data_IF_438333473717
#
_entry.id   IF_438333473717
#
_cell.length_a   1.000
_cell.length_b   1.000
_cell.length_c   1.000
_cell.angle_alpha   90.00
_cell.angle_beta   90.00
_cell.angle_gamma   90.00
#
_symmetry.space_group_name_H-M   'P 1'
#
loop_
_entity.id
_entity.type
_entity.pdbx_description
1 polymer ?
#
# COMPACT_ATOMS: atom_id res chain seq x y z
N UNK A 1 2.26 22.88 -10.25
CA UNK A 1 3.31 23.97 -10.57
C UNK A 1 4.49 22.32 -9.44
N UNK A 2 5.94 22.54 -9.54
CA UNK A 2 6.59 21.94 -9.19
C UNK A 2 7.23 22.04 -7.98
N UNK A 3 6.48 21.08 -6.64
CA UNK A 3 6.99 20.55 -5.99
C UNK A 3 8.72 20.89 -5.09
N UNK A 4 9.12 22.12 -4.51
CA UNK A 4 10.26 22.37 -3.98
C UNK A 4 10.86 20.83 -3.17
N UNK A 5 11.60 20.87 -3.74
CA UNK A 5 12.67 19.82 -3.28
C UNK A 5 13.68 20.13 -1.83
N UNK A 6 13.33 19.18 -0.46
CA UNK A 6 14.38 19.97 0.51
C UNK A 6 15.57 19.55 0.11
N UNK A 7 16.61 19.99 0.34
CA UNK A 7 18.30 19.68 0.73
C UNK A 7 18.49 19.06 2.17
N UNK A 8 18.86 17.50 1.60
CA UNK A 8 18.95 17.09 2.84
C UNK A 8 20.34 16.46 3.09
N UNK A 9 20.76 16.63 4.07
CA UNK A 9 22.40 16.32 4.09
C UNK A 9 22.61 14.96 4.54
N UNK A 10 23.75 14.03 4.54
CA UNK A 10 24.08 12.86 4.47
C UNK A 10 23.66 12.76 6.30
N UNK A 11 24.04 13.61 7.21
CA UNK A 11 24.34 13.93 8.12
C UNK A 11 22.38 13.69 9.17
N UNK A 12 21.65 14.48 8.12
CA UNK A 12 20.42 14.49 8.53
C UNK A 12 19.43 13.46 7.75
N UNK A 13 19.79 12.75 6.69
CA UNK A 13 19.27 11.51 5.82
C UNK A 13 18.85 10.52 7.36
N UNK A 14 19.77 9.51 8.29
CA UNK A 14 19.19 8.82 8.72
C UNK A 14 18.66 8.61 9.83
N UNK A 15 18.46 9.85 10.51
CA UNK A 15 17.20 10.22 11.61
C UNK A 15 16.04 10.24 10.90
N UNK A 16 16.24 11.27 9.96
CA UNK A 16 14.71 11.60 9.05
C UNK A 16 13.80 10.04 8.28
N UNK A 17 14.86 9.29 7.94
CA UNK A 17 14.15 7.95 7.42
C UNK A 17 13.82 7.21 8.35
N UNK A 18 14.56 6.79 9.78
CA UNK A 18 14.17 5.53 10.83
C UNK A 18 12.71 6.47 10.88
N UNK A 19 12.00 8.34 11.17
CA UNK A 19 11.21 8.49 11.57
C UNK A 19 9.64 7.78 10.41
N UNK A 20 10.42 8.66 9.25
CA UNK A 20 9.50 8.07 8.29
C UNK A 20 9.19 6.70 8.08
N UNK A 21 9.99 5.67 8.66
CA UNK A 21 10.05 4.42 8.82
C UNK A 21 8.88 4.01 9.76
N UNK A 22 8.93 4.59 11.00
CA UNK A 22 8.36 4.50 12.04
C UNK A 22 6.40 5.29 11.60
N UNK A 23 6.54 6.08 10.88
CA UNK A 23 5.37 6.62 10.19
C UNK A 23 4.52 5.44 9.43
N UNK A 24 6.20 5.01 8.44
CA UNK A 24 4.92 3.98 7.55
C UNK A 24 4.36 2.91 8.32
N UNK A 25 5.00 2.45 9.18
CA UNK A 25 5.41 1.23 9.99
C UNK A 25 3.45 1.53 10.51
N UNK A 26 3.52 2.76 11.69
CA UNK A 26 2.31 3.36 11.66
C UNK A 26 1.22 3.15 11.47
N UNK A 27 1.08 3.97 10.04
CA UNK A 27 0.40 3.40 8.82
C UNK A 27 -0.26 2.37 8.48
N UNK A 28 0.50 1.09 8.66
CA UNK A 28 0.68 -0.68 8.10
C UNK A 28 -0.20 -0.50 9.47
N UNK A 29 0.05 -0.47 10.21
CA UNK A 29 -0.37 -1.17 11.76
C UNK A 29 -1.97 -0.85 11.91
N UNK A 30 -2.14 0.28 11.61
CA UNK A 30 -2.96 1.00 11.80
C UNK A 30 -4.30 0.54 11.02
N UNK A 31 -3.87 0.53 9.15
CA UNK A 31 -4.53 -0.51 8.46
C UNK A 31 -4.67 -1.68 8.52
N UNK A 32 -3.86 -2.55 9.23
CA UNK A 32 -4.02 -3.78 9.65
C UNK A 32 -5.02 -3.86 11.18
N UNK A 33 -5.16 -3.31 11.69
CA UNK A 33 -6.15 -2.92 12.74
C UNK A 33 -7.72 -2.83 12.66
N UNK A 34 -7.63 -2.36 11.46
CA UNK A 34 -9.00 -2.51 10.75
C UNK A 34 -9.78 -3.38 10.30
N UNK A 35 -9.24 -4.43 10.14
CA UNK A 35 -9.42 -6.03 10.52
C UNK A 35 -9.63 -6.32 11.24
N UNK A 36 -9.26 -5.94 12.82
CA UNK A 36 -9.43 -7.31 13.89
C UNK A 36 -10.54 -6.10 15.06
N UNK A 37 -11.07 -5.02 14.70
CA UNK A 37 -11.85 -4.26 15.17
C UNK A 37 -11.04 -3.59 16.99
N UNK A 38 -10.12 -3.41 16.64
CA UNK A 38 -9.18 -3.14 18.25
C UNK A 38 -9.69 -1.58 18.51
N UNK A 39 -8.77 -1.21 19.32
CA UNK A 39 -9.12 0.36 19.57
C UNK A 39 -8.11 1.07 18.23
N UNK A 40 -8.75 1.56 17.28
CA UNK A 40 -8.18 2.21 15.90
C UNK A 40 -7.81 3.55 16.71
N UNK A 41 -8.19 4.52 17.64
CA UNK A 41 -7.83 5.65 18.23
C UNK A 41 -6.49 5.70 18.64
N UNK A 42 -5.41 4.55 19.07
CA UNK A 42 -4.73 4.16 19.54
C UNK A 42 -3.40 4.50 18.63
N UNK A 43 -3.76 3.76 17.11
CA UNK A 43 -3.25 4.28 16.62
C UNK A 43 -2.63 5.39 15.83
N UNK A 44 -4.21 6.01 15.46
CA UNK A 44 -4.34 7.48 15.07
C UNK A 44 -3.82 8.17 15.99
N UNK A 45 -3.64 8.11 17.16
CA UNK A 45 -2.58 9.14 18.43
C UNK A 45 -1.33 9.07 17.74
N UNK A 46 -0.67 7.52 17.63
CA UNK A 46 0.54 6.83 17.77
C UNK A 46 1.27 7.62 16.35
N UNK A 47 0.81 7.61 15.28
CA UNK A 47 0.90 8.26 13.82
C UNK A 47 0.51 9.61 14.28
N UNK A 48 -0.21 10.14 15.03
CA UNK A 48 -0.34 12.27 14.92
C UNK A 48 1.17 12.30 15.44
N UNK A 49 1.41 11.69 16.55
CA UNK A 49 2.74 11.92 17.58
C UNK A 49 4.02 11.72 16.35
N UNK A 50 4.13 10.38 15.69
CA UNK A 50 5.43 10.51 14.68
C UNK A 50 5.19 11.67 13.57
N UNK A 51 4.03 11.82 13.29
CA UNK A 51 4.16 13.06 12.06
C UNK A 51 4.20 14.45 12.61
N UNK A 52 3.92 14.37 13.83
CA UNK A 52 4.85 15.97 14.09
C UNK A 52 6.25 16.10 14.89
N UNK A 53 6.34 14.46 15.22
CA UNK A 53 7.98 14.38 15.60
C UNK A 53 8.86 14.74 14.16
N UNK A 54 8.36 14.18 13.17
CA UNK A 54 9.16 14.82 11.57
C UNK A 54 8.66 15.39 10.84
N UNK A 55 7.56 16.27 11.30
CA UNK A 55 7.65 18.08 11.31
C UNK A 55 8.03 18.35 11.76
N UNK A 56 8.59 18.77 13.26
CA UNK A 56 9.47 19.16 14.47
C UNK A 56 10.59 18.97 13.96
N UNK A 57 11.27 17.87 13.42
CA UNK A 57 12.91 18.06 12.79
C UNK A 57 13.02 18.75 11.45
N UNK A 58 11.88 18.82 10.70
CA UNK A 58 12.08 19.52 9.51
C UNK A 58 11.94 21.23 9.55
N UNK A 59 11.15 21.45 10.78
CA UNK A 59 11.07 22.93 10.86
C UNK A 59 11.87 23.37 11.91
N UNK A 60 12.82 22.85 12.83
CA UNK A 60 13.15 23.29 13.62
C UNK A 60 15.32 22.68 13.30
N UNK A 61 15.19 21.54 13.27
CA UNK A 61 16.48 20.97 13.11
C UNK A 61 17.15 20.59 11.99
N UNK A 62 16.45 20.86 10.77
CA UNK A 62 16.88 20.70 9.32
C UNK A 62 17.62 22.18 8.29
N UNK A 63 18.65 22.14 8.34
CA UNK A 63 19.85 23.27 7.25
C UNK A 63 18.90 23.79 6.75
N UNK A 64 17.95 23.55 5.83
CA UNK A 64 17.34 24.05 4.82
C UNK A 64 15.95 23.99 4.91
N UNK A 65 15.67 24.29 6.49
CA UNK A 65 14.47 24.93 7.63
C UNK A 65 13.67 25.96 6.35
N UNK A 66 14.28 26.45 6.08
CA UNK A 66 13.85 27.83 5.02
C UNK A 66 12.94 27.53 3.94
N UNK A 67 13.18 26.40 3.12
CA UNK A 67 12.86 25.81 2.40
C UNK A 67 11.14 24.98 2.36
N UNK A 68 11.23 24.26 3.74
CA UNK A 68 10.43 23.29 4.51
C UNK A 68 9.39 24.23 4.58
N UNK A 69 9.50 25.37 5.50
CA UNK A 69 8.70 26.85 5.84
C UNK A 69 8.03 27.36 4.60
N UNK A 70 8.84 27.73 3.60
CA UNK A 70 7.97 27.83 2.57
C UNK A 70 7.11 27.25 2.04
N UNK A 71 7.12 25.97 2.33
CA UNK A 71 6.17 25.22 1.65
C UNK A 71 4.18 25.56 2.12
N UNK A 72 4.66 26.90 3.66
CA UNK A 72 2.92 26.50 4.12
C UNK A 72 2.78 28.89 3.81
N UNK A 73 3.50 29.25 3.48
CA UNK A 73 3.35 30.53 3.59
C UNK A 73 3.86 31.09 2.26
N UNK A 74 2.91 31.80 1.58
CA UNK A 74 2.05 32.97 2.01
C UNK A 74 0.54 31.90 1.33
N UNK A 75 0.52 31.14 0.21
CA UNK A 75 0.23 29.95 -0.08
C UNK A 75 0.32 29.05 0.20
N UNK A 76 0.00 27.60 1.22
CA UNK A 76 0.42 26.37 0.78
C UNK A 76 0.56 25.58 -0.40
N UNK A 77 2.05 24.97 -0.42
CA UNK A 77 1.75 23.90 -1.51
C UNK A 77 0.71 22.80 -1.29
N UNK A 78 0.11 21.87 -2.34
CA UNK A 78 -0.43 21.18 -2.36
C UNK A 78 -0.43 19.97 -1.32
N UNK A 79 -0.54 19.33 -0.34
CA UNK A 79 -0.78 18.30 0.67
C UNK A 79 -0.07 19.16 2.02
N UNK A 80 0.65 20.57 1.46
CA UNK A 80 1.02 21.24 3.36
C UNK A 80 0.17 21.33 4.37
N UNK A 81 -1.38 21.61 3.84
CA UNK A 81 -2.60 21.99 4.52
C UNK A 81 -2.54 20.74 5.02
N UNK A 82 -2.72 19.37 4.75
CA UNK A 82 -2.61 18.07 5.46
C UNK A 82 -1.54 18.40 6.93
N UNK A 83 -0.33 18.79 6.68
CA UNK A 83 0.44 19.20 7.91
C UNK A 83 0.01 19.98 8.92
N UNK A 84 -0.86 20.96 8.64
CA UNK A 84 -1.54 21.86 9.58
C UNK A 84 -2.59 21.34 10.02
N UNK A 85 -3.41 20.53 9.46
CA UNK A 85 -4.61 19.56 9.86
C UNK A 85 -4.06 18.82 10.83
N UNK A 86 -3.61 17.97 10.83
CA UNK A 86 -2.92 16.59 11.32
C UNK A 86 -2.27 17.57 12.84
N UNK A 87 -1.38 18.54 12.63
CA UNK A 87 -0.81 19.58 13.61
C UNK A 87 -2.19 20.01 14.79
N UNK A 88 -3.25 20.24 13.80
CA UNK A 88 -4.27 20.76 15.16
C UNK A 88 -4.74 19.81 15.71
N UNK A 89 -5.34 18.49 15.18
CA UNK A 89 -5.97 16.76 15.43
C UNK A 89 -4.70 16.71 16.41
N UNK A 90 -3.31 15.95 16.47
CA UNK A 90 -2.38 16.40 17.49
C UNK A 90 -2.88 17.05 18.48
N UNK A 91 -2.50 18.41 18.54
CA UNK A 91 -2.67 19.23 19.80
C UNK A 91 -4.26 19.25 20.67
N UNK A 92 -5.28 18.76 19.88
CA UNK A 92 -6.28 18.62 20.67
C UNK A 92 -6.37 17.21 21.27
N UNK A 93 -5.70 16.30 20.64
CA UNK A 93 -5.49 15.09 21.41
C UNK A 93 -4.75 15.27 22.53
N UNK A 94 -3.85 15.67 22.29
CA UNK A 94 -2.22 15.95 23.33
C UNK A 94 -3.12 16.91 24.30
N UNK A 95 -3.66 17.80 24.33
CA UNK A 95 -4.29 19.22 25.37
C UNK A 95 -5.53 19.00 26.40
N UNK A 96 -6.40 18.02 25.58
CA UNK A 96 -7.55 17.49 25.75
C UNK A 96 -7.92 16.56 26.02
N UNK A 97 -7.69 15.21 25.54
CA UNK A 97 -7.54 14.02 26.11
C UNK A 97 -8.78 13.61 25.12
N UNK A 98 -9.10 14.24 23.72
CA UNK A 98 -10.09 14.14 22.91
C UNK A 98 -10.22 12.72 21.98
N UNK A 99 -10.79 12.11 22.39
CA UNK A 99 -10.80 10.70 21.15
C UNK A 99 -11.08 11.36 19.83
N UNK A 100 -9.69 11.15 18.92
CA UNK A 100 -9.82 11.72 17.42
C UNK A 100 -9.91 9.64 17.45
N UNK A 101 -11.56 9.50 17.20
CA UNK A 101 -12.14 8.01 17.34
C UNK A 101 -12.28 8.40 16.10
N UNK A 102 -12.16 7.10 14.55
CA UNK A 102 -12.62 6.92 14.07
C UNK A 102 -14.43 7.01 14.29
N UNK A 103 -15.21 7.87 13.31
CA UNK A 103 -16.67 7.25 13.63
C UNK A 103 -17.01 5.78 13.07
N UNK A 104 -18.15 5.58 14.25
CA UNK A 104 -18.37 4.57 14.17
C UNK A 104 -19.26 4.11 12.29
N UNK A 105 -19.28 2.93 11.99
CA UNK A 105 -20.60 2.61 10.94
C UNK A 105 -20.16 2.81 9.52
N UNK A 106 -18.73 2.49 8.98
CA UNK A 106 -18.54 1.86 7.55
C UNK A 106 -18.09 0.45 7.57
N UNK A 107 -19.07 -0.47 7.83
CA UNK A 107 -18.19 -2.39 7.46
C UNK A 107 -18.12 -2.07 6.17
N UNK A 108 -16.56 -2.15 5.67
CA UNK A 108 -16.78 -2.85 4.01
C UNK A 108 -16.49 -4.05 4.16
N UNK A 109 -17.31 -5.13 3.83
CA UNK A 109 -16.80 -6.24 3.72
C UNK A 109 -18.07 -7.33 3.68
N UNK A 110 -18.20 -8.63 3.11
CA UNK A 110 -18.68 -9.61 3.00
C UNK A 110 -18.31 -11.47 3.33
N UNK A 111 -18.48 -12.37 2.56
CA UNK A 111 -18.37 -13.54 3.06
C UNK A 111 -16.44 -13.36 3.38
N UNK A 112 -15.89 -12.31 2.98
CA UNK A 112 -14.60 -12.17 2.63
C UNK A 112 -13.49 -11.60 3.84
N UNK A 113 -14.41 -11.41 5.16
CA UNK A 113 -13.70 -10.40 5.95
C UNK A 113 -14.39 -8.84 6.32
N UNK A 114 -14.77 -8.77 7.33
CA UNK A 114 -15.00 -7.15 7.44
C UNK A 114 -13.81 -6.59 7.69
N UNK A 115 -13.65 -5.00 7.85
CA UNK A 115 -13.26 -4.19 8.12
C UNK A 115 -13.50 -2.76 8.42
N UNK A 116 -13.34 -1.93 9.57
CA UNK A 116 -14.04 -0.72 10.20
C UNK A 116 -13.03 0.05 9.48
N UNK A 117 -13.62 1.45 8.79
CA UNK A 117 -13.11 2.21 8.49
C UNK A 117 -13.41 3.69 8.91
N UNK A 118 -12.50 3.94 9.27
CA UNK A 118 -12.70 5.27 10.66
C UNK A 118 -12.47 6.46 9.72
N UNK A 119 -13.31 7.42 10.07
CA UNK A 119 -13.53 9.13 9.46
C UNK A 119 -12.59 10.00 10.65
N UNK A 120 -11.77 11.39 10.26
CA UNK A 120 -12.22 11.98 11.24
C UNK A 120 -13.27 13.06 11.85
N UNK A 121 -13.44 12.81 13.18
CA UNK A 121 -14.61 13.31 13.96
C UNK A 121 -14.33 15.06 13.39
N UNK A 122 -16.03 16.03 13.53
CA UNK A 122 -15.75 16.95 14.05
C UNK A 122 -15.62 17.72 15.60
N UNK A 123 -14.58 18.70 15.61
CA UNK A 123 -14.38 19.08 17.10
C UNK A 123 -15.10 19.81 17.48
N UNK A 124 -15.41 19.40 18.61
CA UNK A 124 -16.48 20.28 19.17
C UNK A 124 -15.82 22.22 19.81
N UNK A 125 -16.96 22.62 19.26
CA UNK A 125 -16.52 24.47 19.64
C UNK A 125 -16.04 24.69 20.78
N UNK A 126 -16.60 24.09 22.14
CA UNK A 126 -15.93 24.39 23.73
C UNK A 126 -14.28 23.99 23.44
N UNK A 127 -14.24 22.72 23.20
CA UNK A 127 -12.53 22.11 23.06
C UNK A 127 -12.01 22.67 22.07
N UNK A 128 -12.81 23.73 21.05
CA UNK A 128 -11.57 24.39 20.21
C UNK A 128 -11.21 25.68 20.90
N UNK A 129 -12.39 26.21 21.91
CA UNK A 129 -12.12 27.49 22.31
C UNK A 129 -11.10 27.37 23.83
N UNK A 130 -10.44 26.13 24.20
CA UNK A 130 -9.75 25.92 25.28
C UNK A 130 -7.99 25.65 25.06
N UNK A 131 -8.01 25.65 22.99
CA UNK A 131 -6.72 25.65 22.86
C UNK A 131 -6.55 26.97 22.85
N UNK A 132 -4.57 26.96 22.63
CA UNK A 132 -3.44 28.59 22.75
C UNK A 132 -4.60 29.03 21.10
N UNK A 133 -4.17 30.10 21.14
CA UNK A 133 -4.69 31.21 19.87
C UNK A 133 -4.23 30.69 18.58
N UNK A 134 -2.60 29.93 18.54
CA UNK A 134 -2.01 29.63 17.62
C UNK A 134 -2.48 28.30 16.90
N UNK A 135 -2.82 27.37 17.75
CA UNK A 135 -3.58 26.23 17.52
C UNK A 135 -4.69 26.47 16.68
N UNK A 136 -5.80 27.21 17.73
CA UNK A 136 -6.59 27.80 17.19
C UNK A 136 -6.69 27.77 15.31
N UNK A 137 -5.70 28.84 15.10
CA UNK A 137 -5.50 29.06 13.37
C UNK A 137 -5.39 28.01 12.87
N UNK A 138 -5.47 26.60 13.11
CA UNK A 138 -5.34 25.81 12.16
C UNK A 138 -6.23 25.07 12.21
N UNK A 139 -7.64 25.32 12.61
CA UNK A 139 -9.14 24.79 12.89
C UNK A 139 -9.69 24.63 11.41
N UNK A 140 -9.41 25.91 10.16
CA UNK A 140 -9.98 26.00 8.98
C UNK A 140 -8.87 25.18 8.13
N UNK A 141 -7.75 24.30 8.34
CA UNK A 141 -7.11 23.43 7.67
C UNK A 141 -7.91 22.16 8.00
N UNK A 142 -7.93 21.86 9.14
CA UNK A 142 -8.74 20.51 9.79
C UNK A 142 -10.36 20.47 9.33
N UNK A 143 -11.13 21.06 9.03
CA UNK A 143 -12.52 21.26 8.59
C UNK A 143 -12.18 21.39 7.27
N UNK A 144 -11.32 21.90 6.51
CA UNK A 144 -11.44 21.71 5.08
C UNK A 144 -10.96 20.19 4.58
N UNK A 145 -9.85 19.88 5.32
CA UNK A 145 -8.79 18.83 5.07
C UNK A 145 -8.96 17.02 5.18
N UNK A 146 -9.18 17.45 7.05
CA UNK A 146 -9.61 16.11 7.20
C UNK A 146 -10.95 15.82 8.07
N UNK A 147 -11.92 16.62 8.34
CA UNK A 147 -13.12 16.34 8.61
C UNK A 147 -13.89 15.45 8.49
N UNK A 148 -14.67 14.54 8.63
CA UNK A 148 -15.14 13.46 7.92
C UNK A 148 -14.47 12.76 6.79
N UNK A 149 -13.52 13.12 6.65
CA UNK A 149 -12.12 11.87 5.82
C UNK A 149 -12.32 10.97 6.06
N UNK A 150 -11.93 9.81 5.74
CA UNK A 150 -11.20 8.82 5.74
C UNK A 150 -9.79 8.90 6.10
N UNK A 151 -8.99 8.03 7.54
CA UNK A 151 -8.14 8.52 8.16
C UNK A 151 -7.09 7.90 7.26
N UNK A 152 -7.24 6.25 6.84
CA UNK A 152 -5.95 5.99 5.82
C UNK A 152 -5.76 6.41 5.15
N UNK A 153 -6.87 7.11 4.03
CA UNK A 153 -6.56 8.12 2.94
C UNK A 153 -5.70 9.52 3.52
N UNK A 154 -5.97 9.71 4.92
CA UNK A 154 -5.21 10.95 5.41
C UNK A 154 -3.93 10.48 5.45
N UNK A 155 -3.65 9.43 6.02
CA UNK A 155 -2.25 8.86 6.85
C UNK A 155 -1.63 8.36 4.99
N UNK A 156 -2.15 8.17 3.64
CA UNK A 156 -1.22 7.92 2.74
C UNK A 156 -0.91 9.57 2.46
N UNK A 157 -2.01 9.67 2.28
CA UNK A 157 -1.89 11.52 1.57
C UNK A 157 -0.39 12.61 2.47
N UNK A 158 -0.54 11.85 3.75
CA UNK A 158 0.25 12.92 4.18
C UNK A 158 2.07 12.17 4.15
N UNK A 159 2.16 10.37 3.79
CA UNK A 159 3.09 10.06 3.10
C UNK A 159 3.76 10.78 2.49
N UNK A 160 2.72 10.49 0.96
CA UNK A 160 2.66 11.13 -0.22
C UNK A 160 3.44 12.66 0.03
N UNK A 161 2.58 13.29 0.60
CA UNK A 161 3.51 14.88 1.01
C UNK A 161 4.91 14.81 1.09
N UNK A 162 5.24 14.06 2.28
CA UNK A 162 6.79 13.82 2.35
C UNK A 162 7.92 13.16 1.87
N UNK A 163 7.12 12.24 0.89
CA UNK A 163 7.92 11.78 -0.57
C UNK A 163 7.82 12.57 -1.24
N UNK A 164 7.21 13.60 -1.48
CA UNK A 164 6.78 14.38 -2.70
C UNK A 164 8.28 15.92 -3.00
N UNK A 165 8.57 15.80 -1.47
CA UNK A 165 8.91 17.14 -0.70
C UNK A 165 10.62 16.80 -0.63
N UNK A 166 10.74 15.39 0.06
CA UNK A 166 11.83 14.78 0.57
C UNK A 166 12.06 13.07 0.16
N UNK A 167 12.04 13.03 -0.68
CA UNK A 167 12.05 11.49 -1.34
C UNK A 167 12.87 10.64 -1.11
N UNK A 168 13.95 11.38 -0.62
CA UNK A 168 15.48 10.54 -0.03
C UNK A 168 14.87 10.07 1.29
N UNK A 169 14.20 10.26 1.86
CA UNK A 169 13.54 10.21 3.79
C UNK A 169 12.57 9.16 3.61
N UNK A 170 11.98 8.25 2.60
CA UNK A 170 11.64 7.39 2.28
C UNK A 170 12.63 6.31 2.92
N UNK A 171 11.47 5.24 3.50
CA UNK A 171 12.35 4.21 3.88
C UNK A 171 11.82 3.20 3.08
N UNK A 172 12.67 2.05 2.60
CA UNK A 172 12.50 1.11 2.13
C UNK A 172 13.43 -0.15 2.26
N UNK A 173 12.27 -1.44 2.44
CA UNK A 173 12.70 -2.65 2.67
C UNK A 173 13.70 -2.98 2.15
N UNK A 174 14.87 -4.23 2.62
CA UNK A 174 15.18 -5.10 1.91
C UNK A 174 14.49 -5.72 -0.21
N UNK A 175 13.53 -5.45 -0.13
CA UNK A 175 13.17 -5.64 -1.21
C UNK A 175 13.31 -4.62 -2.50
N UNK A 176 13.25 -3.56 -1.83
CA UNK A 176 13.34 -1.89 -2.11
C UNK A 176 11.88 -0.98 -2.38
N UNK A 177 11.05 -1.64 -1.65
CA UNK A 177 9.69 -1.57 -1.44
C UNK A 177 8.79 -0.91 -0.10
N UNK A 178 8.20 0.03 0.01
CA UNK A 178 8.02 1.12 1.09
C UNK A 178 7.77 -0.09 2.14
N UNK A 179 8.45 0.33 3.60
CA UNK A 179 8.16 -0.56 4.32
C UNK A 179 6.60 -0.68 4.70
N UNK A 180 6.44 -1.68 5.21
CA UNK A 180 4.88 -1.83 5.69
C UNK A 180 3.96 -1.66 4.31
N UNK A 181 4.37 -1.21 3.26
CA UNK A 181 3.84 -1.47 2.08
C UNK A 181 3.84 -2.14 0.99
N UNK A 182 2.96 -2.46 -0.33
CA UNK A 182 1.69 -1.91 0.07
C UNK A 182 0.90 -2.20 0.95
N UNK A 183 -0.26 -1.58 1.76
CA UNK A 183 -1.22 -1.95 2.30
C UNK A 183 -1.93 -3.67 1.72
N UNK A 184 -2.34 -4.19 2.52
CA UNK A 184 -3.31 -5.73 1.99
C UNK A 184 -4.88 -4.99 1.35
N UNK A 185 -4.74 -5.74 0.30
CA UNK A 185 -5.70 -5.66 -0.93
C UNK A 185 -7.36 -6.13 0.00
N UNK A 186 -8.23 -5.36 -0.32
CA UNK A 186 -9.72 -5.71 0.05
C UNK A 186 -10.29 -5.86 -0.78
N UNK A 187 -11.39 -6.89 -0.66
CA UNK A 187 -12.16 -7.06 -2.19
C UNK A 187 -13.75 -5.54 -1.80
N UNK A 188 -13.89 -5.19 -3.38
CA UNK A 188 -14.15 -3.93 -3.19
C UNK A 188 -14.11 -2.78 -2.77
N UNK A 189 -12.77 -2.60 -2.48
CA UNK A 189 -12.33 -1.58 -1.79
C UNK A 189 -11.01 -0.56 -2.99
N UNK A 190 -11.33 0.16 -3.81
CA UNK A 190 -10.82 0.60 -4.65
C UNK A 190 -10.06 2.04 -4.57
N UNK A 191 -9.82 2.30 -3.12
CA UNK A 191 -8.71 3.03 -3.08
C UNK A 191 -7.32 2.90 -2.93
N UNK A 192 -5.94 4.05 -2.53
CA UNK A 192 -4.80 3.66 -3.16
C UNK A 192 -4.45 2.87 -2.04
N UNK A 193 -3.68 1.79 -1.80
CA UNK A 193 -3.12 0.81 -1.27
C UNK A 193 -1.53 1.34 -0.97
N UNK A 194 -1.20 2.02 -1.67
CA UNK A 194 0.47 2.63 -1.61
C UNK A 194 0.27 4.41 -2.01
N UNK A 195 1.07 5.37 -1.04
CA UNK A 195 1.58 6.54 -1.04
C UNK A 195 2.03 7.01 -2.65
N UNK A 196 2.70 5.90 -3.38
CA UNK A 196 3.05 6.89 -4.47
C UNK A 196 2.18 6.21 -5.49
N UNK A 197 0.67 5.50 -5.24
CA UNK A 197 -0.24 5.14 -6.30
C UNK A 197 -0.85 6.46 -6.84
N UNK A 198 -0.64 6.55 -8.20
CA UNK A 198 -1.75 7.61 -8.89
C UNK A 198 -3.24 7.61 -8.22
N UNK A 199 -4.07 8.78 -7.50
CA UNK A 199 -5.13 9.05 -7.42
C UNK A 199 -6.10 9.14 -8.04
N UNK A 200 -7.32 8.50 -8.54
CA UNK A 200 -8.36 9.10 -9.83
C UNK A 200 -8.01 9.11 -11.01
N UNK A 201 -6.45 8.46 -11.06
CA UNK A 201 -6.32 8.38 -13.27
C UNK A 201 -5.65 6.84 -13.10
N UNK A 202 -6.92 5.88 -13.29
CA UNK A 202 -6.69 4.20 -14.10
C UNK A 202 -5.29 4.35 -14.75
N UNK A 203 -5.21 4.97 -15.43
CA UNK A 203 -4.17 4.73 -16.87
C UNK A 203 -2.99 4.96 -16.32
N UNK A 204 -2.68 6.35 -15.73
CA UNK A 204 -1.74 6.22 -14.80
C UNK A 204 -0.98 5.17 -13.61
N UNK A 205 -2.25 4.77 -12.91
CA UNK A 205 -2.27 3.73 -11.61
C UNK A 205 -1.74 2.26 -12.58
N UNK A 206 -1.91 2.39 -13.75
CA UNK A 206 -1.77 0.90 -14.60
C UNK A 206 0.12 1.41 -14.62
N UNK A 207 0.69 2.70 -15.25
CA UNK A 207 1.17 2.85 -15.51
C UNK A 207 2.83 2.71 -14.45
N UNK A 208 1.92 2.87 -13.21
CA UNK A 208 2.80 3.05 -12.33
C UNK A 208 2.95 1.29 -11.24
N UNK A 209 1.88 0.54 -11.60
CA UNK A 209 1.72 -0.51 -11.29
C UNK A 209 2.53 -1.56 -12.29
N UNK A 210 2.94 -1.61 -13.22
CA UNK A 210 3.93 -1.99 -14.35
C UNK A 210 5.00 -1.53 -14.31
N UNK A 211 5.05 -0.73 -13.95
CA UNK A 211 6.92 -0.07 -13.37
C UNK A 211 7.53 -0.74 -11.91
N UNK A 212 6.90 -1.18 -11.15
CA UNK A 212 7.06 -2.07 -10.47
C UNK A 212 7.63 -3.41 -9.98
N UNK A 213 8.02 -3.62 -9.28
CA UNK A 213 8.59 -5.50 -9.40
C UNK A 213 7.34 -5.89 -8.76
N UNK A 214 6.61 -7.44 -8.82
CA UNK A 214 6.34 -8.12 -7.85
C UNK A 214 6.62 -8.30 -6.66
N UNK A 215 5.63 -8.17 -5.72
CA UNK A 215 5.97 -8.31 -4.19
C UNK A 215 5.82 -9.51 -3.85
N UNK A 216 7.24 -10.25 -3.70
CA UNK A 216 7.43 -11.72 -3.35
C UNK A 216 8.86 -11.86 -3.64
N UNK A 217 9.57 -12.95 -3.50
CA UNK A 217 10.72 -13.73 -3.64
C UNK A 217 10.80 -14.34 -5.25
N UNK A 218 9.81 -14.71 -5.50
CA UNK A 218 10.11 -15.29 -7.03
C UNK A 218 8.15 -15.43 -7.65
N UNK A 219 8.22 -16.14 -8.86
CA UNK A 219 6.76 -16.38 -9.28
C UNK A 219 6.95 -17.74 -10.08
N UNK A 220 6.39 -18.95 -10.24
CA UNK A 220 6.10 -20.02 -10.47
C UNK A 220 5.01 -19.99 -11.36
N UNK A 221 6.10 -20.37 -12.99
CA UNK A 221 4.28 -20.58 -14.01
C UNK A 221 3.85 -21.30 -14.10
N UNK A 222 3.04 -22.03 -14.13
CA UNK A 222 1.57 -23.13 -13.85
C UNK A 222 0.89 -23.41 -15.64
N UNK A 223 0.60 -22.30 -16.30
CA UNK A 223 0.36 -22.46 -17.50
C UNK A 223 0.56 -21.34 -18.10
N UNK A 224 -0.21 -21.25 -19.55
CA UNK A 224 -0.45 -19.85 -20.50
C UNK A 224 -1.39 -20.64 -21.11
N UNK A 225 -2.23 -19.15 -21.26
CA UNK A 225 -3.62 -18.97 -21.83
C UNK A 225 -3.69 -17.99 -22.96
N UNK A 226 -4.17 -18.05 -24.31
CA UNK A 226 -4.68 -17.12 -25.09
C UNK A 226 -6.13 -16.34 -24.98
N UNK A 227 -6.79 -15.60 -24.67
CA UNK A 227 -7.77 -15.15 -24.78
C UNK A 227 -7.82 -13.74 -25.05
N UNK A 228 -8.84 -13.68 -26.25
CA UNK A 228 -9.09 -12.89 -27.31
C UNK A 228 -7.63 -12.82 -28.35
N UNK A 229 -6.73 -14.15 -28.56
CA UNK A 229 -5.52 -13.54 -29.06
C UNK A 229 -4.60 -12.66 -27.91
N UNK A 230 -4.62 -12.29 -27.28
CA UNK A 230 -3.89 -12.09 -26.24
C UNK A 230 -3.45 -12.67 -24.98
N UNK A 231 -2.19 -13.43 -25.09
CA UNK A 231 -1.28 -14.02 -24.05
C UNK A 231 -0.91 -13.92 -23.14
N UNK A 232 -0.92 -14.79 -21.55
CA UNK A 232 -1.15 -14.49 -20.75
C UNK A 232 -0.66 -15.78 -19.75
N UNK A 233 0.14 -14.93 -18.97
CA UNK A 233 1.19 -16.22 -18.28
C UNK A 233 0.44 -16.56 -16.77
N UNK A 234 0.56 -17.44 -16.19
CA UNK A 234 -0.74 -17.82 -15.03
C UNK A 234 0.18 -18.59 -14.25
N UNK A 235 0.24 -18.72 -12.53
CA UNK A 235 0.60 -19.01 -11.67
C UNK A 235 1.10 -18.56 -10.08
N UNK A 236 1.70 -18.87 -9.35
CA UNK A 236 1.76 -18.00 -8.23
C UNK A 236 3.07 -17.60 -7.71
N UNK A 237 3.05 -16.25 -6.71
CA UNK A 237 4.44 -15.81 -6.00
C UNK A 237 4.08 -16.44 -4.90
N UNK A 238 5.35 -16.68 -4.90
CA UNK A 238 5.86 -16.85 -3.51
C UNK A 238 6.75 -15.68 -2.80
N UNK A 239 6.55 -15.98 -1.27
CA UNK A 239 6.87 -15.58 0.15
C UNK A 239 7.59 -16.12 0.71
N UNK A 240 8.67 -16.75 1.21
CA UNK A 240 9.48 -17.68 2.35
C UNK A 240 8.55 -18.57 2.10
N UNK A 241 8.84 -19.43 1.05
CA UNK A 241 8.07 -20.73 0.88
C UNK A 241 6.52 -21.00 0.58
N UNK A 242 6.05 -19.78 0.40
CA UNK A 242 4.56 -19.77 1.09
C UNK A 242 3.92 -18.75 -0.56
N UNK A 243 3.06 -19.68 -1.05
CA UNK A 243 2.35 -18.45 -1.61
C UNK A 243 0.53 -18.23 -1.09
N UNK A 244 0.32 -16.96 -1.30
CA UNK A 244 -0.90 -16.84 -0.98
C UNK A 244 -2.11 -15.98 -2.21
N UNK A 245 -1.16 -15.65 -3.10
CA UNK A 245 -1.98 -14.70 -4.18
C UNK A 245 -1.20 -15.61 -5.72
N UNK A 246 -2.19 -16.36 -6.34
CA UNK A 246 -2.01 -16.49 -7.64
C UNK A 246 -1.36 -14.94 -8.73
N UNK A 247 -1.04 -15.08 -9.86
CA UNK A 247 -0.87 -14.06 -10.70
C UNK A 247 -1.22 -14.41 -12.16
N UNK A 248 -1.54 -13.18 -12.86
CA UNK A 248 -1.43 -13.48 -14.45
C UNK A 248 -1.50 -12.26 -14.59
N UNK A 249 -0.39 -12.22 -15.94
CA UNK A 249 0.73 -11.45 -16.31
C UNK A 249 0.39 -11.76 -17.77
N UNK A 250 1.25 -10.63 -19.05
CA UNK A 250 1.52 -10.89 -20.07
C UNK A 250 2.80 -10.93 -20.31
N UNK A 251 2.79 -12.06 -21.34
CA UNK A 251 4.33 -12.09 -21.51
C UNK A 251 5.28 -10.61 -21.75
N UNK A 252 5.23 -9.82 -21.92
CA UNK A 252 5.60 -8.74 -21.82
C UNK A 252 6.15 -8.03 -20.68
N UNK A 253 4.65 -8.24 -19.81
CA UNK A 253 4.89 -7.72 -18.21
C UNK A 253 6.09 -9.18 -17.80
N UNK A 254 6.33 -10.10 -18.15
CA UNK A 254 7.08 -10.99 -17.35
C UNK A 254 8.32 -11.33 -17.70
N UNK A 255 8.51 -10.64 -19.51
CA UNK A 255 10.30 -10.07 -20.10
C UNK A 255 10.39 -8.86 -19.11
N UNK A 256 9.91 -7.83 -18.69
CA UNK A 256 10.09 -6.58 -18.47
C UNK A 256 10.58 -7.17 -16.74
N UNK A 257 9.57 -7.68 -15.96
CA UNK A 257 9.84 -7.91 -14.68
C UNK A 257 11.50 -9.14 -14.57
N UNK A 258 11.79 -9.73 -15.45
CA UNK A 258 12.99 -10.65 -15.45
C UNK A 258 14.45 -9.50 -15.89
N UNK A 259 13.91 -8.85 -16.77
CA UNK A 259 14.90 -8.25 -17.03
C UNK A 259 15.48 -6.95 -16.03
N UNK A 260 14.04 -6.78 -15.40
CA UNK A 260 14.19 -6.39 -14.06
C UNK A 260 15.03 -6.81 -12.56
N UNK A 261 14.98 -7.92 -13.30
CA UNK A 261 16.21 -8.87 -12.12
C UNK A 261 15.13 -9.78 -11.02
N UNK A 262 13.35 -9.89 -11.42
CA UNK A 262 12.84 -10.38 -10.29
C UNK A 262 12.88 -11.94 -10.77
N UNK A 263 12.55 -13.06 -10.07
CA UNK A 263 12.48 -14.43 -10.38
C UNK A 263 11.55 -14.86 -10.79
N UNK A 264 11.37 -15.62 -12.17
CA UNK A 264 10.51 -16.29 -12.72
C UNK A 264 10.69 -17.69 -13.22
N UNK A 265 10.08 -18.88 -12.79
CA UNK A 265 10.55 -20.47 -12.93
C UNK A 265 9.27 -20.82 -13.49
N UNK A 266 9.38 -21.96 -13.68
CA UNK A 266 8.43 -23.14 -14.64
C UNK A 266 8.13 -24.16 -13.64
N UNK A 267 7.21 -24.56 -13.55
CA UNK A 267 7.23 -25.94 -12.78
C UNK A 267 5.66 -26.33 -12.48
N UNK A 268 5.66 -27.79 -11.77
CA UNK A 268 4.61 -28.77 -11.61
C UNK A 268 4.35 -27.93 -9.97
N UNK A 269 3.35 -27.33 -9.78
CA UNK A 269 2.99 -26.87 -8.39
C UNK A 269 2.29 -28.20 -7.71
N UNK A 270 1.76 -28.69 -8.29
CA UNK A 270 0.65 -29.52 -7.84
C UNK A 270 1.40 -30.83 -7.50
N UNK A 271 2.71 -31.09 -8.05
CA UNK A 271 3.41 -32.32 -7.31
C UNK A 271 4.62 -31.69 -6.33
N UNK A 272 4.38 -30.41 -5.80
CA UNK A 272 5.96 -29.90 -5.02
C UNK A 272 5.47 -29.10 -3.78
N UNK A 273 3.81 -28.67 -3.69
CA UNK A 273 3.44 -27.88 -2.46
C UNK A 273 2.15 -28.58 -2.10
N UNK A 274 2.16 -27.79 -0.77
CA UNK A 274 1.02 -28.86 0.06
C UNK A 274 -0.03 -27.37 0.25
N UNK A 275 -0.97 -27.71 0.27
CA UNK A 275 -2.25 -27.12 0.75
C UNK A 275 -2.17 -27.01 2.21
N UNK A 276 -1.49 -25.63 2.72
CA UNK A 276 -1.86 -24.85 4.37
C UNK A 276 -2.57 -24.07 4.77
N UNK A 277 -3.53 -23.83 3.99
CA UNK A 277 -4.75 -22.94 4.30
C UNK A 277 -5.27 -23.25 6.03
N UNK A 278 -5.47 -24.64 5.97
CA UNK A 278 -5.46 -24.46 7.60
C UNK A 278 -4.75 -24.26 8.54
N UNK A 279 -3.69 -24.31 8.31
CA UNK A 279 -2.48 -23.65 9.13
C UNK A 279 -2.92 -21.74 9.67
N UNK A 280 -3.81 -20.99 9.21
CA UNK A 280 -4.17 -19.74 9.16
C UNK A 280 -5.23 -19.35 9.49
N UNK A 281 -5.65 -18.54 10.90
CA UNK A 281 -6.66 -18.33 11.63
C UNK A 281 -7.51 -17.61 10.77
N UNK A 282 -6.89 -16.89 9.74
CA UNK A 282 -7.88 -15.54 8.30
C UNK A 282 -6.80 -15.83 7.17
N UNK A 283 -6.95 -17.09 6.09
CA UNK A 283 -6.14 -17.08 5.26
C UNK A 283 -6.78 -15.88 4.34
N UNK A 284 -6.17 -15.52 3.23
CA UNK A 284 -6.68 -14.94 2.26
C UNK A 284 -6.93 -15.38 1.27
N UNK A 285 -8.35 -14.96 0.45
CA UNK A 285 -8.62 -15.13 -0.58
C UNK A 285 -8.44 -16.02 -1.18
N UNK A 286 -8.13 -17.46 -0.99
CA UNK A 286 -8.02 -18.90 -1.79
C UNK A 286 -6.97 -19.47 -0.71
N UNK A 287 -6.15 -20.26 -1.87
CA UNK A 287 -5.73 -21.65 -0.79
C UNK A 287 -4.25 -21.00 -0.50
N UNK A 288 -3.74 -20.95 0.56
CA UNK A 288 -2.07 -20.72 0.87
C UNK A 288 -1.18 -22.09 0.69
N UNK A 289 -0.59 -21.76 -0.04
CA UNK A 289 0.39 -22.81 -0.69
C UNK A 289 1.48 -23.11 0.32
N UNK A 290 2.39 -24.67 0.41
CA UNK A 290 3.53 -24.07 0.98
C UNK A 290 4.39 -25.06 0.00
N UNK A 291 5.68 -24.75 -0.12
CA UNK A 291 6.60 -25.62 -0.46
C UNK A 291 7.72 -25.95 0.23
N UNK A 292 8.20 -27.30 0.77
CA UNK A 292 9.05 -27.68 1.40
C UNK A 292 10.57 -27.39 1.17
N UNK A 293 10.69 -27.15 -0.14
CA UNK A 293 11.81 -27.29 -0.85
C UNK A 293 12.13 -25.71 -1.31
N UNK A 294 13.09 -25.48 -1.50
CA UNK A 294 13.11 -24.16 -2.56
C UNK A 294 12.96 -24.53 -3.92
N UNK A 295 11.88 -23.07 -4.87
CA UNK A 295 11.23 -23.80 -5.80
C UNK A 295 12.16 -23.93 -6.49
N UNK A 296 13.80 -23.36 -6.82
CA UNK A 296 14.90 -23.57 -8.39
C UNK A 296 14.84 -24.95 -7.77
N UNK A 297 14.92 -25.47 -6.23
CA UNK A 297 14.95 -27.39 -6.98
C UNK A 297 14.14 -28.22 -7.35
N UNK A 298 13.16 -27.76 -7.84
CA UNK A 298 11.65 -28.48 -8.68
C UNK A 298 11.26 -27.87 -9.87
N UNK A 299 11.40 -26.47 -10.07
CA UNK A 299 11.13 -25.19 -11.22
C UNK A 299 12.28 -25.09 -12.13
N UNK A 300 11.93 -24.91 -13.43
CA UNK A 300 13.30 -24.44 -14.32
C UNK A 300 13.35 -22.94 -14.34
N UNK A 301 14.00 -22.50 -14.69
CA UNK A 301 14.35 -20.56 -14.89
C UNK A 301 13.58 -20.09 -15.93
N UNK A 302 13.11 -19.82 -15.89
CA UNK A 302 12.07 -18.52 -17.46
C UNK A 302 13.17 -17.24 -17.34
N UNK A 303 14.20 -17.51 -18.58
CA UNK A 303 15.01 -16.35 -18.74
C UNK A 303 14.22 -15.43 -19.95
N UNK A 304 13.04 -15.73 -20.67
CA UNK A 304 12.62 -15.43 -21.64
C UNK A 304 11.53 -15.93 -21.74
N UNK A 305 9.99 -15.37 -21.68
CA UNK A 305 9.07 -15.42 -22.42
C UNK A 305 8.89 -16.00 -23.61
N UNK A 306 8.89 -17.30 -24.06
CA UNK A 306 8.34 -17.89 -25.72
C UNK A 306 6.51 -18.18 -25.66
N UNK A 307 5.89 -17.75 -26.82
CA UNK A 307 4.81 -17.41 -27.10
C UNK A 307 4.78 -19.65 -27.44
N UNK A 308 4.19 -19.65 -26.74
CA UNK A 308 3.62 -21.29 -27.13
C UNK A 308 2.12 -21.48 -27.40
N UNK A 309 1.85 -22.51 -27.36
CA UNK A 309 0.48 -23.02 -27.60
C UNK A 309 -0.25 -22.85 -26.24
N UNK A 310 -1.45 -22.68 -25.89
CA UNK A 310 -2.36 -22.86 -24.59
C UNK A 310 -1.37 -23.74 -24.02
N UNK A 311 -1.17 -24.29 -22.54
CA UNK A 311 -0.78 -25.65 -21.99
C UNK A 311 -1.01 -25.19 -20.09
N UNK A 312 -1.05 -25.78 -19.47
CA UNK A 312 -1.24 -25.90 -17.95
C UNK A 312 -0.69 -27.21 -17.69
N UNK A 313 -0.25 -27.24 -16.29
CA UNK A 313 0.10 -27.85 -15.16
C UNK A 313 -0.46 -28.15 -14.31
N UNK A 314 -0.98 -29.71 -14.12
CA UNK A 314 -1.36 -29.83 -12.52
C UNK A 314 -2.72 -29.16 -11.71
N UNK A 315 -3.25 -28.15 -12.70
CA UNK A 315 -4.55 -27.60 -12.16
C UNK A 315 -5.80 -27.23 -13.69
N UNK A 316 -6.59 -27.17 -13.09
CA UNK A 316 -7.82 -27.01 -14.13
C UNK A 316 -8.00 -25.54 -14.75
N UNK A 317 -8.24 -25.99 -16.03
CA UNK A 317 -7.54 -24.49 -17.06
C UNK A 317 -8.77 -23.40 -16.64
N UNK A 318 -10.01 -24.06 -16.56
CA UNK A 318 -11.41 -23.06 -16.18
C UNK A 318 -11.18 -21.83 -15.23
N UNK A 319 -10.93 -22.64 -13.77
CA UNK A 319 -10.58 -21.71 -12.51
C UNK A 319 -9.31 -20.33 -13.06
N UNK A 320 -8.10 -20.93 -14.45
CA UNK A 320 -7.26 -19.95 -14.95
C UNK A 320 -7.77 -18.75 -15.99
N UNK A 321 -8.90 -19.88 -16.62
CA UNK A 321 -9.64 -18.49 -17.30
C UNK A 321 -10.70 -17.64 -16.77
N UNK A 322 -10.89 -18.03 -15.60
CA UNK A 322 -11.94 -17.41 -14.88
C UNK A 322 -10.92 -15.88 -14.74
N UNK A 323 -10.03 -16.03 -13.95
CA UNK A 323 -9.03 -15.14 -13.12
C UNK A 323 -8.68 -14.34 -14.26
N UNK A 324 -7.46 -14.83 -15.57
CA UNK A 324 -7.99 -13.84 -16.65
C UNK A 324 -8.77 -13.17 -16.77
N UNK A 325 -9.81 -13.51 -17.74
CA UNK A 325 -11.20 -12.59 -17.66
C UNK A 325 -11.59 -11.31 -17.02
N UNK A 326 -11.00 -11.41 -15.85
CA UNK A 326 -11.30 -10.46 -14.63
C UNK A 326 -9.92 -9.59 -15.09
N UNK A 327 -9.24 -9.72 -15.46
CA UNK A 327 -7.83 -8.63 -15.71
C UNK A 327 -8.00 -8.11 -17.18
N UNK A 328 -8.55 -9.01 -18.04
CA UNK A 328 -8.97 -8.58 -19.38
C UNK A 328 -9.39 -7.01 -19.98
N UNK A 329 -8.81 -6.39 -20.80
CA UNK A 329 -10.01 -5.11 -21.17
C UNK A 329 -11.24 -5.33 -21.66
N UNK A 330 -11.79 -4.37 -21.45
CA UNK A 330 -12.90 -4.61 -22.02
C UNK A 330 -14.31 -5.35 -21.16
N UNK A 331 -13.87 -6.68 -20.40
CA UNK A 331 -14.11 -7.39 -19.85
C UNK A 331 -15.69 -6.65 -18.50
N UNK A 332 -14.45 -5.82 -17.80
CA UNK A 332 -15.30 -5.53 -16.69
C UNK A 332 -14.28 -3.77 -16.64
N UNK A 333 -15.18 -2.60 -16.12
CA UNK A 333 -14.89 -1.64 -15.80
C UNK A 333 -13.02 -1.80 -15.44
N UNK A 334 -12.14 -0.40 -16.47
CA UNK A 334 -10.85 -0.67 -15.69
C UNK A 334 -10.54 -0.46 -14.17
N UNK A 335 -11.61 -0.09 -13.54
CA UNK A 335 -10.71 -0.01 -12.16
C UNK A 335 -10.97 -1.45 -11.49
N UNK A 336 -11.94 -2.17 -11.90
CA UNK A 336 -11.85 -3.59 -11.38
C UNK A 336 -10.96 -4.74 -11.97
N UNK A 337 -10.06 -4.64 -12.96
CA UNK A 337 -9.55 -5.13 -13.72
C UNK A 337 -7.86 -4.57 -13.04
N UNK A 338 -8.10 -3.09 -12.77
CA UNK A 338 -6.93 -2.87 -11.94
C UNK A 338 -6.78 -3.31 -10.98
N UNK A 339 -7.89 -3.28 -9.70
CA UNK A 339 -7.85 -3.49 -8.49
C UNK A 339 -7.75 -5.36 -8.50
N UNK A 340 -8.17 -5.95 -9.24
CA UNK A 340 -7.67 -7.10 -9.38
C UNK A 340 -6.07 -7.30 -9.45
N UNK A 341 -5.81 -6.74 -10.60
CA UNK A 341 -4.39 -7.20 -10.96
C UNK A 341 -3.43 -6.49 -9.93
N UNK A 342 -3.35 -5.42 -9.44
CA UNK A 342 -2.78 -4.60 -8.06
C UNK A 342 -2.61 -5.30 -7.07
N UNK A 343 -4.07 -6.52 -6.67
CA UNK A 343 -3.83 -7.37 -5.57
C UNK A 343 -2.77 -8.74 -6.13
N UNK A 344 -3.02 -9.31 -7.37
CA UNK A 344 -2.58 -10.16 -7.58
C UNK A 344 -0.70 -9.72 -7.68
N UNK A 345 -0.08 -8.43 -8.32
CA UNK A 345 0.80 -7.84 -8.00
C UNK A 345 1.65 -7.63 -7.00
N UNK A 346 1.11 -7.32 -6.42
CA UNK A 346 1.66 -6.18 -5.44
C UNK A 346 1.08 -7.28 -3.60
N UNK A 347 0.04 -7.75 -3.42
CA UNK A 347 0.00 -9.14 -2.55
C UNK A 347 0.13 -9.81 -2.33
N UNK A 348 1.73 -10.69 -2.18
CA UNK A 348 2.40 -11.55 -2.10
C UNK A 348 2.94 -12.02 -0.67
N UNK A 349 2.89 -10.97 0.27
CA UNK A 349 3.63 -11.00 1.49
C UNK A 349 2.81 -11.80 2.50
N UNK A 350 3.33 -12.78 3.25
CA UNK A 350 3.26 -13.46 4.67
C UNK A 350 2.54 -12.98 5.48
N UNK A 351 1.12 -13.14 5.69
CA UNK A 351 0.51 -12.36 6.82
C UNK A 351 1.21 -12.68 8.10
N UNK A 352 1.64 -11.87 8.57
CA UNK A 352 2.21 -11.75 10.39
C UNK A 352 1.63 -12.91 11.22
N UNK A 353 2.29 -13.67 12.08
CA UNK A 353 2.13 -15.05 12.84
C UNK A 353 1.72 -14.37 13.53
#
# INVERSE_FOLDING_TARGET
MSTSLLTITSAEEPRLRQVMKDIQNDVAAYYAATAGGGDLGVHARTWLGRVQNLNDLLTKQLHDKATYLALFTPTPTTGAELINAVKYARNVDQHLMFEVSPSEDVFIGGAHGMRTYGCWRPIPAATHAELEKRTQRLQPAYQANLEGKELTSTMLAVLRFFADIAPQIVHRDHRGEWTGFPLKSQPAVGDPLHPEEPVGDIVAANVWLNRRRPNGDLRVVVGQFSMEEAPYLVGFTFADQLSFSPFVETPEQVDRDIAAGFTYLQGDVSANVENVTHKFPMPPDGAVLYSPKEATTWATPLTQTRYEADWMIGFDPNNWRQAVSVEHPDRFPDFVAYEQRRAFRLYAQVPPR
#
